data_IF_365065767231
#
_entry.id   IF_365065767231
#
_cell.length_a   1.000
_cell.length_b   1.000
_cell.length_c   1.000
_cell.angle_alpha   90.00
_cell.angle_beta   90.00
_cell.angle_gamma   90.00
#
_symmetry.space_group_name_H-M   'P 1'
#
loop_
_entity.id
_entity.type
_entity.pdbx_description
1 polymer ?
#
# COMPACT_ATOMS: atom_id res chain seq x y z
N UNK A 1 12.10 8.57 -3.21
CA UNK A 1 11.94 7.54 -5.03
C UNK A 1 11.74 8.52 -5.94
N UNK A 2 13.20 7.98 -6.95
CA UNK A 2 13.29 8.42 -8.46
C UNK A 2 11.63 8.45 -8.98
N UNK A 3 11.38 9.50 -9.53
CA UNK A 3 10.82 9.05 -10.67
C UNK A 3 11.26 9.59 -11.93
N UNK A 4 10.48 9.29 -12.93
CA UNK A 4 11.02 10.22 -14.92
C UNK A 4 9.62 10.31 -15.15
N UNK A 5 9.38 11.66 -15.26
CA UNK A 5 8.63 12.88 -16.61
C UNK A 5 8.92 12.41 -17.94
N UNK A 6 8.06 11.51 -18.37
CA UNK A 6 7.62 11.25 -19.95
C UNK A 6 8.13 12.39 -20.75
N UNK A 7 7.10 13.17 -20.24
CA UNK A 7 6.64 14.47 -20.82
C UNK A 7 7.79 15.31 -21.32
N UNK A 8 8.27 15.62 -20.30
CA UNK A 8 9.92 16.43 -20.87
C UNK A 8 11.56 15.63 -20.40
N UNK A 9 11.33 14.40 -20.14
CA UNK A 9 12.28 13.75 -19.74
C UNK A 9 13.18 13.81 -18.67
N UNK A 10 12.44 14.34 -17.97
CA UNK A 10 13.40 14.35 -16.63
C UNK A 10 13.09 13.52 -15.56
N UNK A 11 14.37 13.49 -14.95
CA UNK A 11 14.08 12.88 -13.39
C UNK A 11 14.16 13.58 -12.39
N UNK A 12 12.85 13.50 -11.50
CA UNK A 12 12.65 14.04 -9.76
C UNK A 12 12.51 12.85 -9.25
N UNK A 13 12.04 13.75 -7.67
CA UNK A 13 12.18 12.52 -6.80
C UNK A 13 10.66 12.85 -6.20
N UNK A 14 9.83 12.00 -5.82
CA UNK A 14 8.97 11.61 -5.17
C UNK A 14 9.07 10.87 -4.00
N UNK A 15 8.65 12.12 -2.61
CA UNK A 15 8.39 11.43 -1.27
C UNK A 15 8.31 10.57 -0.76
N UNK A 16 8.03 9.80 0.02
CA UNK A 16 7.78 8.88 0.43
C UNK A 16 7.01 9.07 1.86
N UNK A 17 5.43 8.32 1.84
CA UNK A 17 5.03 8.14 3.20
C UNK A 17 5.70 8.64 4.29
N UNK A 18 5.62 10.16 4.98
CA UNK A 18 6.17 9.95 6.54
C UNK A 18 6.33 8.67 7.38
N UNK A 19 5.04 8.20 7.40
CA UNK A 19 5.02 6.89 8.44
C UNK A 19 5.80 6.01 8.10
N UNK A 20 6.40 5.38 6.51
CA UNK A 20 6.91 3.93 5.84
C UNK A 20 8.87 4.74 6.68
N UNK A 21 9.08 5.98 6.63
CA UNK A 21 10.16 6.36 7.42
C UNK A 21 9.98 6.05 8.65
N UNK A 22 9.02 6.15 9.55
CA UNK A 22 9.50 5.85 11.48
C UNK A 22 8.89 4.19 11.61
N UNK A 23 9.21 3.35 10.57
CA UNK A 23 8.86 2.05 10.53
C UNK A 23 10.49 1.43 10.87
N UNK A 24 10.69 0.65 11.95
CA UNK A 24 11.84 0.02 12.61
C UNK A 24 12.34 -1.05 11.65
N UNK A 25 11.11 -2.26 10.90
CA UNK A 25 11.26 -3.36 10.57
C UNK A 25 10.71 -3.22 9.23
N UNK A 26 11.19 -2.50 8.10
CA UNK A 26 10.36 -2.71 6.91
C UNK A 26 11.21 -3.64 6.23
N UNK A 27 11.03 -4.70 5.77
CA UNK A 27 11.06 -5.45 4.66
C UNK A 27 11.58 -4.76 3.55
N UNK A 28 10.61 -3.98 2.34
CA UNK A 28 10.21 -3.20 1.73
C UNK A 28 9.44 -2.48 1.40
N UNK A 29 9.73 -1.61 0.26
CA UNK A 29 8.69 -0.52 0.13
C UNK A 29 8.53 -0.38 -1.93
N UNK A 30 7.73 -1.01 -2.24
CA UNK A 30 6.87 -0.50 -3.24
C UNK A 30 6.24 0.79 -3.73
N UNK A 31 6.20 0.80 -5.01
CA UNK A 31 4.79 1.58 -5.06
C UNK A 31 4.34 0.53 -6.44
N UNK A 32 2.98 0.86 -6.86
CA UNK A 32 2.37 0.93 -7.71
C UNK A 32 0.79 1.99 -7.80
N UNK A 33 0.59 1.93 -9.56
CA UNK A 33 -0.24 2.54 -9.48
C UNK A 33 -2.22 1.93 -9.65
N UNK A 34 -2.75 2.55 -9.67
CA UNK A 34 -4.18 1.86 -9.42
C UNK A 34 -5.36 3.19 -9.75
N UNK A 35 -6.03 3.32 -10.27
CA UNK A 35 -7.25 3.98 -11.02
C UNK A 35 -6.46 5.43 -11.14
N UNK A 36 -5.22 5.72 -11.67
CA UNK A 36 -4.53 6.63 -11.97
C UNK A 36 -3.91 7.29 -10.36
N UNK A 37 -4.29 6.64 -9.48
CA UNK A 37 -3.58 7.03 -8.24
C UNK A 37 -2.04 6.54 -7.94
N UNK A 38 -0.95 7.64 -7.65
CA UNK A 38 0.23 6.49 -6.93
C UNK A 38 0.20 5.62 -5.99
N UNK A 39 0.24 4.65 -5.68
CA UNK A 39 0.38 4.01 -4.38
C UNK A 39 1.55 3.32 -3.94
N UNK A 40 1.86 3.36 -2.67
CA UNK A 40 2.95 3.15 -2.16
C UNK A 40 2.62 2.14 -0.99
N UNK A 41 3.41 0.75 -0.75
CA UNK A 41 2.88 -0.25 0.33
C UNK A 41 4.08 -0.96 0.76
N UNK A 42 3.88 -0.91 2.00
CA UNK A 42 5.36 -1.69 2.87
C UNK A 42 4.70 -3.16 3.35
N UNK A 43 5.52 -4.10 3.65
CA UNK A 43 5.22 -5.16 4.51
C UNK A 43 6.46 -5.05 5.58
N UNK A 44 6.25 -5.02 6.85
CA UNK A 44 7.04 -4.81 7.81
C UNK A 44 6.80 -5.55 9.43
N UNK A 45 7.14 -5.43 10.23
CA UNK A 45 6.95 -6.10 11.88
C UNK A 45 6.88 -4.77 12.75
N UNK A 46 5.78 -5.08 13.50
CA UNK A 46 5.27 -3.90 14.26
C UNK A 46 4.88 -4.61 15.69
N UNK A 47 5.76 -4.78 17.19
CA UNK A 47 4.69 -5.35 17.91
C UNK A 47 4.90 -6.71 18.14
N UNK A 48 5.62 -7.57 17.58
CA UNK A 48 5.67 -8.81 16.91
C UNK A 48 4.99 -9.22 15.90
N UNK A 49 4.21 -8.67 15.40
CA UNK A 49 3.15 -8.95 14.52
C UNK A 49 3.64 -8.76 13.19
N UNK A 50 3.21 -9.36 12.20
CA UNK A 50 3.76 -8.65 10.64
C UNK A 50 2.69 -7.84 10.11
N UNK A 51 3.09 -6.60 9.22
CA UNK A 51 1.86 -5.64 8.83
C UNK A 51 2.62 -5.17 7.21
N UNK A 52 1.56 -5.28 7.10
CA UNK A 52 0.81 -4.87 5.59
C UNK A 52 0.57 -2.95 5.80
N UNK A 53 0.83 -2.12 5.25
CA UNK A 53 0.67 -1.01 4.78
C UNK A 53 0.35 -0.69 3.59
N UNK A 54 -0.77 -0.24 3.24
CA UNK A 54 -1.17 1.23 2.09
C UNK A 54 -1.48 2.13 2.22
N UNK A 55 -0.53 3.01 1.36
CA UNK A 55 -0.64 5.04 1.13
C UNK A 55 -1.58 5.18 -0.01
N UNK A 56 -2.30 6.05 -0.49
CA UNK A 56 -2.10 6.64 -1.83
C UNK A 56 -1.93 8.00 -1.98
N UNK A 57 -1.38 8.35 -2.85
CA UNK A 57 -1.23 10.22 -2.92
C UNK A 57 -2.46 10.59 -4.01
N UNK A 58 -2.85 11.53 -2.96
CA UNK A 58 -3.88 12.19 -3.67
C UNK A 58 -3.83 13.18 -4.97
N UNK A 59 -3.15 14.47 -4.55
CA UNK A 59 -2.03 14.85 -5.40
C UNK A 59 -0.75 14.58 -5.35
N UNK A 60 -0.58 14.31 -6.62
CA UNK A 60 0.75 13.81 -7.16
C UNK A 60 1.45 14.66 -7.06
N UNK A 61 2.76 14.10 -6.74
CA UNK A 61 3.94 14.83 -6.13
C UNK A 61 3.88 15.61 -4.92
N UNK A 62 2.60 16.01 -4.12
CA UNK A 62 2.71 16.91 -2.80
C UNK A 62 3.13 15.50 -1.84
N UNK A 63 3.64 15.96 -1.49
CA UNK A 63 4.61 14.71 -0.05
C UNK A 63 2.85 15.11 0.99
N UNK A 64 2.30 15.65 1.45
CA UNK A 64 0.88 15.95 2.27
C UNK A 64 0.26 15.38 1.83
N UNK A 65 -0.12 14.68 0.76
CA UNK A 65 -1.01 14.47 0.13
C UNK A 65 -1.33 12.72 0.29
N UNK A 66 0.11 12.15 0.76
CA UNK A 66 0.00 10.77 0.90
C UNK A 66 -1.16 10.56 2.37
N UNK A 67 -2.08 9.95 1.86
CA UNK A 67 -3.13 9.13 3.00
C UNK A 67 -3.15 7.77 3.40
N UNK A 68 -2.93 7.39 4.78
CA UNK A 68 -3.31 5.43 4.75
C UNK A 68 -4.57 5.33 4.23
N UNK A 69 -4.89 4.31 3.56
CA UNK A 69 -5.87 3.43 3.41
C UNK A 69 -6.18 2.24 4.67
N UNK A 70 -5.76 1.71 4.62
CA UNK A 70 -5.57 0.75 5.47
C UNK A 70 -3.93 0.12 6.35
N UNK A 71 -4.07 -0.61 7.37
CA UNK A 71 -2.79 -1.42 8.21
C UNK A 71 -3.41 -3.03 8.21
N UNK A 72 -3.11 -3.68 7.54
CA UNK A 72 -3.02 -5.22 8.21
C UNK A 72 -2.30 -5.34 9.26
N UNK A 73 -2.56 -6.64 10.28
CA UNK A 73 -1.58 -6.64 11.44
C UNK A 73 -2.07 -8.34 11.61
N UNK A 74 -1.09 -8.98 11.19
CA UNK A 74 -1.44 -10.32 11.96
C UNK A 74 -0.17 -11.24 11.91
N UNK A 75 -0.17 -12.58 12.88
CA UNK A 75 0.60 -13.57 12.92
C UNK A 75 0.65 -13.88 10.90
N UNK A 76 2.48 -14.10 11.14
CA UNK A 76 2.35 -15.10 9.70
C UNK A 76 2.39 -14.36 8.41
N UNK A 77 1.86 -13.10 8.37
CA UNK A 77 1.60 -12.46 6.73
C UNK A 77 2.94 -12.05 6.46
N UNK A 78 3.26 -12.76 5.72
CA UNK A 78 4.75 -12.75 4.79
C UNK A 78 4.51 -12.20 3.10
N UNK A 79 4.90 -11.27 2.41
CA UNK A 79 4.76 -11.14 1.16
C UNK A 79 3.24 -10.47 1.04
N UNK A 80 2.63 -9.70 1.30
CA UNK A 80 1.35 -9.13 0.97
C UNK A 80 1.47 -8.08 -0.51
N UNK A 81 1.02 -8.36 -1.39
CA UNK A 81 0.85 -7.14 -2.77
C UNK A 81 -0.50 -7.26 -2.71
N UNK A 82 -0.68 -6.24 -2.76
CA UNK A 82 -2.05 -5.55 -3.70
C UNK A 82 -1.90 -5.28 -5.14
N UNK A 83 -2.77 -5.85 -6.19
CA UNK A 83 -2.70 -6.85 -7.10
C UNK A 83 -3.96 -5.55 -7.93
N UNK A 84 -5.25 -4.89 -7.02
CA UNK A 84 -5.83 -3.92 -7.82
C UNK A 84 -6.42 -3.03 -6.56
N UNK A 85 -6.90 -1.85 -7.28
CA UNK A 85 -8.07 -1.55 -6.25
C UNK A 85 -9.21 -1.12 -7.39
N UNK A 86 -10.53 -1.21 -7.07
CA UNK A 86 -11.78 -1.24 -7.66
C UNK A 86 -12.15 0.12 -7.31
N UNK A 87 -12.99 0.95 -7.92
CA UNK A 87 -13.98 2.54 -8.19
C UNK A 87 -14.57 2.52 -6.72
N UNK A 88 -14.89 1.40 -5.88
CA UNK A 88 -15.53 1.44 -4.66
C UNK A 88 -14.46 1.54 -3.44
N UNK A 89 -13.09 1.78 -3.70
CA UNK A 89 -12.21 1.99 -3.01
C UNK A 89 -12.09 0.43 -2.11
N UNK A 90 -12.19 -0.38 -2.59
CA UNK A 90 -11.84 -2.25 -2.67
C UNK A 90 -10.47 -2.56 -3.14
N UNK A 91 -9.45 -3.13 -2.38
CA UNK A 91 -8.25 -3.69 -2.62
C UNK A 91 -8.00 -5.06 -2.75
N UNK A 92 -7.64 -5.21 -4.20
CA UNK A 92 -7.62 -7.14 -3.94
C UNK A 92 -6.31 -7.30 -3.92
N UNK A 93 -5.94 -7.82 -2.92
CA UNK A 93 -4.31 -8.36 -1.92
C UNK A 93 -4.36 -9.62 -2.44
N UNK A 94 -2.75 -10.31 -3.09
CA UNK A 94 -2.57 -11.66 -3.12
C UNK A 94 -1.79 -11.97 -1.97
N UNK A 95 -1.79 -13.11 -1.20
CA UNK A 95 -1.57 -13.16 -0.07
C UNK A 95 -1.87 -14.45 0.43
N UNK A 96 -0.52 -15.79 0.67
CA UNK A 96 -0.52 -16.79 0.74
C UNK A 96 -1.34 -17.92 -0.42
N UNK A 97 -0.59 -17.59 -1.66
CA UNK A 97 -1.08 -18.35 -2.57
C UNK A 97 -2.54 -18.28 -3.15
N UNK A 98 -3.36 -17.12 -2.14
CA UNK A 98 -4.84 -16.68 -2.28
C UNK A 98 -5.37 -15.24 -2.81
N UNK A 99 -6.46 -15.21 -2.95
CA UNK A 99 -6.59 -13.46 -3.39
C UNK A 99 -7.76 -13.00 -2.49
N UNK A 100 -7.61 -11.71 -1.73
CA UNK A 100 -8.51 -11.65 -0.61
C UNK A 100 -9.39 -9.86 -1.09
N UNK A 101 -10.52 -9.36 -0.10
CA UNK A 101 -10.90 -8.25 -1.05
C UNK A 101 -11.01 -7.84 0.42
N UNK A 102 -10.37 -6.55 0.66
CA UNK A 102 -10.41 -5.37 1.81
C UNK A 102 -10.70 -4.04 1.67
N UNK A 103 -11.89 -4.06 2.26
CA UNK A 103 -12.32 -2.51 2.24
C UNK A 103 -12.16 -1.71 3.55
N UNK A 104 -12.39 0.02 3.07
CA UNK A 104 -12.07 0.94 4.25
C UNK A 104 -13.43 0.86 5.03
N UNK A 105 -13.34 0.32 6.16
CA UNK A 105 -14.01 0.31 7.14
C UNK A 105 -14.09 -1.33 8.05
N UNK A 106 -13.21 -2.50 7.54
CA UNK A 106 -13.46 -3.57 8.61
C UNK A 106 -12.32 -3.15 9.45
N UNK A 107 -12.18 -3.43 10.33
CA UNK A 107 -10.97 -3.32 11.24
C UNK A 107 -10.57 -5.38 11.30
N UNK A 108 -8.93 -4.89 10.96
CA UNK A 108 -8.23 -5.40 11.91
C UNK A 108 -8.49 -7.26 11.96
N UNK A 109 -9.08 -7.83 11.64
CA UNK A 109 -9.69 -9.74 11.99
C UNK A 109 -9.41 -10.73 10.48
N UNK A 110 -10.53 -10.06 9.63
CA UNK A 110 -11.44 -10.72 8.48
C UNK A 110 -10.47 -10.83 7.26
N UNK A 111 -9.70 -11.09 7.03
CA UNK A 111 -9.83 -10.97 5.22
C UNK A 111 -11.09 -11.49 4.78
N UNK A 112 -11.69 -11.09 3.90
CA UNK A 112 -12.96 -11.17 3.64
C UNK A 112 -12.69 -11.92 1.82
N UNK A 113 -13.11 -13.47 1.79
CA UNK A 113 -12.77 -14.15 0.81
C UNK A 113 -14.43 -13.36 -0.05
N UNK A 114 -14.06 -12.57 -1.07
CA UNK A 114 -14.97 -12.05 -1.32
C UNK A 114 -14.68 -12.24 -3.14
N UNK A 115 -15.04 -13.63 -3.38
CA UNK A 115 -14.98 -13.92 -5.44
C UNK A 115 -16.60 -12.59 -5.63
N UNK A 116 -15.63 -11.77 -6.48
CA UNK A 116 -16.26 -10.95 -7.22
C UNK A 116 -16.89 -11.56 -8.71
#
# INVERSE_FOLDING_TARGET
MISFNISNEVYGEISLPKEICNISNVNYVRCVVFEGMLCAYCNGQEGGLNTFKLWVMKDYGVKESWTKLFTIRKTHIFFVIPVDMFADGEVLLYYQEDFFIVTLGHPKDSMIVAFK
#
